data_IF_076846980999
#
_entry.id   IF_076846980999
#
_cell.length_a   1.000
_cell.length_b   1.000
_cell.length_c   1.000
_cell.angle_alpha   90.00
_cell.angle_beta   90.00
_cell.angle_gamma   90.00
#
_symmetry.space_group_name_H-M   'P 1'
#
loop_
_entity.id
_entity.type
_entity.pdbx_description
1 polymer ?
#
# COMPACT_ATOMS: atom_id res chain seq x y z
N UNK A 1 -43.38 -30.61 -10.11
CA UNK A 1 -41.98 -29.29 -10.98
C UNK A 1 -41.18 -28.69 -9.37
N UNK A 2 -40.56 -28.98 -8.77
CA UNK A 2 -39.30 -29.13 -7.86
C UNK A 2 -37.59 -29.26 -8.41
N UNK A 3 -37.55 -29.96 -9.73
CA UNK A 3 -36.25 -30.35 -10.03
C UNK A 3 -35.40 -29.84 -11.07
N UNK A 4 -35.87 -27.80 -11.26
CA UNK A 4 -35.27 -27.24 -12.46
C UNK A 4 -35.04 -26.08 -11.55
N UNK A 5 -34.90 -25.70 -10.28
CA UNK A 5 -34.21 -25.05 -9.69
C UNK A 5 -33.03 -25.08 -8.55
N UNK A 6 -32.24 -26.86 -8.69
CA UNK A 6 -30.87 -26.80 -8.33
C UNK A 6 -29.97 -26.67 -9.10
N UNK A 7 -30.09 -26.65 -10.31
CA UNK A 7 -28.78 -26.55 -10.94
C UNK A 7 -28.86 -24.76 -11.37
N UNK A 8 -29.04 -24.13 -11.47
CA UNK A 8 -28.76 -22.59 -11.34
C UNK A 8 -27.93 -22.49 -9.71
N UNK A 9 -28.38 -22.89 -8.70
CA UNK A 9 -28.36 -22.66 -7.29
C UNK A 9 -26.59 -23.28 -7.23
N UNK A 10 -26.92 -24.96 -8.31
CA UNK A 10 -25.34 -25.11 -7.48
C UNK A 10 -24.26 -24.61 -8.73
N UNK A 11 -24.69 -24.02 -9.78
CA UNK A 11 -23.88 -22.65 -10.38
C UNK A 11 -23.67 -21.74 -9.72
N UNK A 12 -24.05 -21.24 -8.98
CA UNK A 12 -24.00 -20.25 -8.21
C UNK A 12 -22.74 -20.13 -7.17
N UNK A 13 -22.61 -21.04 -6.36
CA UNK A 13 -22.23 -21.74 -5.18
C UNK A 13 -21.02 -22.03 -5.76
N UNK A 14 -20.75 -22.61 -6.97
CA UNK A 14 -19.75 -23.55 -7.82
C UNK A 14 -18.53 -21.89 -8.23
N UNK A 15 -19.50 -21.05 -8.28
CA UNK A 15 -19.25 -20.24 -8.71
C UNK A 15 -18.54 -18.76 -7.58
N UNK A 16 -19.27 -18.50 -6.58
CA UNK A 16 -19.09 -18.25 -4.92
C UNK A 16 -17.66 -19.06 -4.64
N UNK A 17 -17.56 -20.09 -4.65
CA UNK A 17 -16.12 -21.13 -4.18
C UNK A 17 -15.09 -20.81 -5.36
N UNK A 18 -15.43 -20.32 -6.61
CA UNK A 18 -14.05 -20.39 -7.57
C UNK A 18 -13.06 -18.64 -7.15
N UNK A 19 -14.11 -17.43 -6.53
CA UNK A 19 -13.41 -16.54 -6.16
C UNK A 19 -13.11 -16.59 -4.50
N UNK A 20 -13.13 -17.71 -4.08
CA UNK A 20 -13.06 -17.84 -2.40
C UNK A 20 -10.76 -17.93 -2.99
N UNK A 21 -10.57 -17.16 -2.05
CA UNK A 21 -8.85 -16.78 -2.34
C UNK A 21 -8.03 -17.80 -2.45
N UNK A 22 -8.17 -19.19 -1.98
CA UNK A 22 -7.82 -20.69 -2.13
C UNK A 22 -6.62 -20.75 -3.24
N UNK A 23 -6.95 -19.75 -3.81
CA UNK A 23 -6.17 -20.03 -5.74
C UNK A 23 -4.67 -18.89 -6.01
N UNK A 24 -5.09 -17.93 -5.18
CA UNK A 24 -3.59 -17.17 -4.93
C UNK A 24 -2.38 -17.66 -4.45
N UNK A 25 -1.11 -18.02 -4.99
CA UNK A 25 0.16 -18.46 -4.52
C UNK A 25 0.60 -16.81 -4.08
N UNK A 26 1.47 -16.62 -3.51
CA UNK A 26 2.25 -15.24 -3.13
C UNK A 26 3.90 -15.56 -3.04
N UNK A 27 4.35 -14.98 -3.35
CA UNK A 27 6.00 -14.51 -4.04
C UNK A 27 6.94 -13.53 -3.37
N UNK A 28 7.58 -13.36 -2.67
CA UNK A 28 8.29 -11.73 -2.11
C UNK A 28 9.47 -11.77 -3.30
N UNK A 29 9.56 -10.90 -3.29
CA UNK A 29 10.65 -10.05 -4.15
C UNK A 29 10.65 -10.92 -5.53
N UNK A 30 9.25 -10.94 -5.70
CA UNK A 30 9.03 -11.23 -7.41
C UNK A 30 10.02 -10.79 -8.04
N UNK A 31 9.75 -9.49 -8.56
CA UNK A 31 10.00 -9.34 -9.35
C UNK A 31 10.41 -7.74 -9.04
N UNK A 32 11.48 -6.98 -9.92
CA UNK A 32 11.32 -5.02 -9.15
C UNK A 32 11.47 -4.94 -7.98
N UNK A 33 11.17 -5.28 -7.29
CA UNK A 33 11.20 -5.58 -5.71
C UNK A 33 9.95 -5.58 -4.83
N UNK A 34 9.16 -5.71 -5.90
CA UNK A 34 7.14 -6.03 -5.61
C UNK A 34 7.56 -7.83 -4.87
N UNK A 35 6.84 -7.66 -4.08
CA UNK A 35 5.82 -9.23 -3.10
C UNK A 35 4.17 -8.85 -3.95
N UNK A 36 4.69 -10.38 -4.24
CA UNK A 36 3.24 -10.11 -5.74
C UNK A 36 2.46 -11.42 -4.95
N UNK A 37 0.90 -11.57 -5.22
CA UNK A 37 0.12 -12.58 -5.10
C UNK A 37 -0.44 -12.69 -6.32
N UNK A 38 -0.54 -14.11 -7.50
CA UNK A 38 -1.13 -14.26 -8.28
C UNK A 38 -1.94 -15.66 -8.61
N UNK A 39 -2.82 -15.72 -9.29
CA UNK A 39 -3.53 -16.84 -9.43
C UNK A 39 -3.47 -17.31 -11.25
N UNK A 40 -2.68 -18.33 -11.42
CA UNK A 40 -3.43 -19.02 -13.22
C UNK A 40 -4.54 -18.96 -13.27
N UNK A 41 -5.20 -19.63 -12.51
CA UNK A 41 -6.78 -19.99 -12.54
C UNK A 41 -7.53 -18.77 -13.32
N UNK A 42 -7.44 -17.72 -12.01
CA UNK A 42 -8.45 -16.04 -12.54
C UNK A 42 -7.57 -15.35 -13.03
N UNK A 43 -6.32 -15.72 -13.45
CA UNK A 43 -5.57 -15.13 -15.05
C UNK A 43 -5.47 -13.40 -13.99
N UNK A 44 -5.37 -13.24 -12.63
CA UNK A 44 -5.09 -12.41 -11.91
C UNK A 44 -3.79 -12.25 -10.84
N UNK A 45 -3.25 -10.95 -11.05
CA UNK A 45 -2.23 -10.89 -9.95
C UNK A 45 -2.49 -9.45 -9.37
N UNK A 46 -2.03 -9.26 -8.07
CA UNK A 46 -2.34 -8.11 -7.19
C UNK A 46 -0.85 -7.87 -6.74
N UNK A 47 -0.33 -6.22 -6.39
CA UNK A 47 0.95 -6.33 -5.45
C UNK A 47 0.50 -6.21 -3.98
N UNK A 48 1.32 -6.70 -3.00
CA UNK A 48 1.38 -6.34 -1.78
C UNK A 48 2.28 -5.26 -1.38
N UNK A 49 3.14 -5.82 -1.16
CA UNK A 49 4.28 -4.79 -0.75
C UNK A 49 5.75 -4.09 -2.02
N UNK A 50 5.97 -3.13 -2.08
CA UNK A 50 7.03 -2.58 -2.34
C UNK A 50 8.69 -2.47 -1.68
N UNK A 51 9.53 -3.04 -1.65
CA UNK A 51 10.29 -3.59 -0.88
C UNK A 51 11.19 -2.85 -1.15
N UNK A 52 11.61 -1.12 -1.16
CA UNK A 52 12.55 0.10 -1.31
C UNK A 52 13.78 -0.45 -0.33
N UNK A 53 15.16 -0.42 -1.48
CA UNK A 53 16.43 -0.64 -1.12
C UNK A 53 17.40 0.87 -0.86
N UNK A 54 16.47 1.81 -0.47
CA UNK A 54 17.26 3.21 0.13
C UNK A 54 17.80 3.71 -1.11
N UNK A 55 17.53 3.12 -1.92
CA UNK A 55 18.02 3.87 -3.27
C UNK A 55 17.55 5.21 -4.06
N UNK A 56 17.96 6.21 -4.71
CA UNK A 56 17.28 7.29 -5.12
C UNK A 56 16.58 6.72 -6.51
N UNK A 57 17.43 5.52 -6.90
CA UNK A 57 16.66 4.94 -8.61
C UNK A 57 15.40 4.08 -8.20
N UNK A 58 15.12 3.84 -6.63
CA UNK A 58 13.78 2.68 -6.28
C UNK A 58 13.18 3.41 -5.84
N UNK A 59 13.20 5.16 -5.92
CA UNK A 59 12.55 6.31 -5.51
C UNK A 59 11.42 5.58 -6.88
N UNK A 60 11.76 5.55 -7.90
CA UNK A 60 11.22 5.42 -8.76
C UNK A 60 10.47 4.02 -9.13
N UNK A 61 9.15 4.23 -8.87
CA UNK A 61 8.51 3.02 -8.75
C UNK A 61 7.69 2.63 -10.20
N UNK A 62 7.87 1.69 -11.05
CA UNK A 62 7.17 1.14 -12.33
C UNK A 62 6.55 -0.01 -11.56
N UNK A 63 5.12 0.13 -11.84
CA UNK A 63 4.10 -0.93 -11.80
C UNK A 63 4.11 -2.03 -12.80
N UNK A 64 4.81 -3.04 -12.42
CA UNK A 64 4.68 -4.21 -13.62
C UNK A 64 3.89 -4.30 -14.19
N UNK A 65 2.97 -4.58 -15.63
CA UNK A 65 2.32 -4.68 -16.57
C UNK A 65 1.42 -6.21 -16.31
N UNK A 66 2.48 -7.48 -16.13
CA UNK A 66 2.30 -8.68 -15.63
C UNK A 66 3.53 -9.14 -15.08
N UNK A 67 3.08 -10.50 -14.21
CA UNK A 67 3.78 -11.15 -13.54
C UNK A 67 3.72 -12.91 -14.42
N UNK A 68 5.16 -13.38 -14.26
CA UNK A 68 4.58 -14.76 -15.13
C UNK A 68 3.16 -14.69 -16.16
N UNK A 69 3.53 -13.91 -17.18
CA UNK A 69 2.27 -13.61 -18.40
C UNK A 69 0.78 -13.46 -17.70
N UNK A 70 0.57 -12.86 -16.35
CA UNK A 70 -0.71 -12.93 -15.66
C UNK A 70 -0.58 -11.67 -15.52
N UNK A 71 -1.97 -10.42 -15.75
CA UNK A 71 -1.69 -9.50 -15.89
C UNK A 71 -1.65 -9.42 -14.32
N UNK A 72 -0.96 -8.37 -13.91
CA UNK A 72 -1.09 -7.51 -12.72
C UNK A 72 -2.39 -6.04 -12.72
N UNK A 73 -3.12 -6.56 -11.92
CA UNK A 73 -4.66 -5.82 -11.99
C UNK A 73 -5.22 -4.69 -10.48
N UNK A 74 -4.07 -4.85 -9.70
CA UNK A 74 -5.28 -4.67 -8.24
C UNK A 74 -3.81 -4.29 -7.33
N UNK A 75 -3.85 -3.33 -6.94
CA UNK A 75 -2.75 -2.94 -5.41
C UNK A 75 -3.70 -3.48 -4.11
N UNK A 76 -3.00 -4.65 -3.51
CA UNK A 76 -3.19 -5.37 -2.19
C UNK A 76 -4.24 -6.52 -3.00
N UNK A 77 -4.90 -7.24 -2.07
CA UNK A 77 -5.41 -8.72 -2.14
C UNK A 77 -5.44 -9.61 -1.52
N UNK A 78 -6.06 -10.95 -1.16
CA UNK A 78 -6.08 -12.20 -0.73
C UNK A 78 -5.30 -13.19 -1.33
N UNK A 79 -4.28 -13.61 0.30
CA UNK A 79 -3.68 -15.29 -0.42
C UNK A 79 -3.97 -16.21 0.06
N UNK A 80 -4.19 -17.26 -0.11
CA UNK A 80 -3.64 -18.69 0.75
C UNK A 80 -5.69 -18.83 1.37
N UNK A 81 -5.64 -18.83 2.28
CA UNK A 81 -7.28 -18.82 2.89
C UNK A 81 -7.79 -17.78 3.62
N UNK A 82 -7.88 -16.60 2.77
CA UNK A 82 -8.13 -15.45 3.08
C UNK A 82 -7.63 -14.24 3.85
N UNK A 83 -5.88 -14.63 3.38
CA UNK A 83 -5.17 -13.90 4.54
C UNK A 83 -5.03 -12.28 3.79
N UNK A 84 -5.63 -11.16 4.19
CA UNK A 84 -5.67 -10.17 3.10
C UNK A 84 -4.00 -9.37 3.47
N UNK A 85 -4.04 -8.54 2.15
CA UNK A 85 -2.30 -7.93 2.11
C UNK A 85 -2.48 -6.60 1.69
N UNK A 86 -2.20 -5.75 2.17
CA UNK A 86 -1.97 -4.27 1.74
C UNK A 86 -0.98 -3.74 1.01
N UNK A 87 -1.35 -2.95 0.16
CA UNK A 87 0.05 -2.77 -0.50
C UNK A 87 0.21 -1.33 -0.06
N UNK A 88 2.10 -1.17 0.20
CA UNK A 88 2.95 -0.71 0.81
C UNK A 88 3.82 -0.47 0.34
N UNK A 89 5.01 1.03 0.92
CA UNK A 89 6.39 0.92 0.72
C UNK A 89 6.68 0.95 1.71
N UNK A 90 7.72 -0.58 1.84
CA UNK A 90 8.47 -1.14 2.84
C UNK A 90 9.94 -0.54 3.25
N UNK A 91 10.85 -0.17 3.95
CA UNK A 91 12.33 -0.16 4.24
C UNK A 91 12.53 -1.49 4.35
N UNK A 92 13.21 -1.84 3.34
CA UNK A 92 14.31 -3.35 3.72
C UNK A 92 15.15 -2.65 5.36
N UNK A 93 16.05 -4.13 5.65
CA UNK A 93 16.76 -3.68 6.87
C UNK A 93 18.13 -2.95 6.13
N UNK A 94 18.30 -2.84 4.70
CA UNK A 94 19.35 -2.65 4.22
C UNK A 94 18.85 -0.87 4.03
N UNK A 95 18.02 -0.06 3.60
CA UNK A 95 17.27 0.79 3.59
C UNK A 95 17.23 1.78 5.07
N UNK A 96 16.42 0.52 5.86
CA UNK A 96 16.87 1.24 7.14
C UNK A 96 17.97 1.85 7.95
N UNK A 97 19.34 0.52 7.08
CA UNK A 97 20.41 1.01 8.47
C UNK A 97 21.08 1.90 7.51
N UNK A 98 20.94 2.64 6.04
CA UNK A 98 21.37 3.41 5.31
C UNK A 98 20.99 4.72 5.89
N UNK A 99 19.28 4.79 6.08
CA UNK A 99 18.94 6.12 6.50
C UNK A 99 19.00 6.28 8.08
N UNK A 100 18.74 5.12 9.00
CA UNK A 100 18.92 5.70 10.12
C UNK A 100 19.74 4.64 10.53
N UNK A 101 21.13 4.74 11.20
CA UNK A 101 22.25 3.87 11.65
C UNK A 101 22.10 4.01 12.79
N UNK A 102 22.13 2.78 13.37
CA UNK A 102 22.13 2.71 14.78
C UNK A 102 20.39 3.10 15.85
N UNK A 103 19.63 2.78 14.95
CA UNK A 103 17.91 2.85 15.39
C UNK A 103 17.84 1.83 16.26
N UNK A 104 17.38 1.71 17.22
CA UNK A 104 17.19 0.71 18.31
C UNK A 104 15.47 0.28 18.01
N UNK A 105 14.94 0.82 17.05
CA UNK A 105 13.52 0.07 16.65
C UNK A 105 12.52 0.85 15.22
N UNK A 106 12.13 0.25 15.21
CA UNK A 106 11.44 0.98 13.86
C UNK A 106 9.84 0.21 13.91
N UNK A 107 8.81 1.56 13.52
CA UNK A 107 7.36 0.94 13.63
C UNK A 107 6.47 2.00 12.37
N UNK A 108 5.52 1.64 12.09
CA UNK A 108 4.87 2.31 11.49
C UNK A 108 3.60 3.05 12.47
N UNK A 109 3.01 4.25 11.94
CA UNK A 109 2.24 4.83 12.89
C UNK A 109 1.23 5.92 11.77
N UNK A 110 0.06 5.47 11.99
CA UNK A 110 -0.81 7.14 11.34
C UNK A 110 -0.90 8.21 12.37
N UNK A 111 -0.51 8.23 13.58
CA UNK A 111 -0.39 9.42 14.68
C UNK A 111 0.69 9.50 15.32
N UNK A 112 1.52 11.22 14.72
CA UNK A 112 2.69 11.18 15.42
C UNK A 112 2.71 12.07 16.43
N UNK A 113 1.10 12.55 16.64
CA UNK A 113 0.98 13.70 17.28
C UNK A 113 1.96 13.55 19.40
N UNK A 114 2.11 12.03 19.47
CA UNK A 114 2.45 11.44 20.57
C UNK A 114 3.88 11.17 20.51
N UNK A 115 4.53 11.97 19.55
CA UNK A 115 6.04 12.22 19.53
C UNK A 115 6.63 13.12 20.22
N UNK A 116 7.42 13.01 21.14
CA UNK A 116 8.42 14.59 21.36
C UNK A 116 9.31 14.22 20.83
N UNK A 117 10.19 15.37 20.53
CA UNK A 117 11.85 14.88 20.40
C UNK A 117 12.05 14.38 18.81
N UNK A 118 11.41 14.93 17.80
CA UNK A 118 11.19 13.97 16.64
C UNK A 118 11.92 15.34 15.30
N UNK A 119 12.21 14.72 14.40
CA UNK A 119 13.08 15.33 12.94
C UNK A 119 11.78 14.40 12.09
N UNK A 120 11.28 15.67 11.16
CA UNK A 120 10.93 14.84 10.05
C UNK A 120 11.55 14.96 8.75
N UNK A 121 11.69 13.93 7.87
CA UNK A 121 12.47 13.70 7.08
C UNK A 121 11.20 12.94 5.91
N UNK A 122 11.56 13.47 4.43
CA UNK A 122 10.58 13.39 3.86
C UNK A 122 11.50 12.38 2.52
N UNK A 123 10.62 11.51 1.65
CA UNK A 123 10.97 10.10 1.01
C UNK A 123 10.03 10.54 0.06
N UNK A 124 10.51 10.61 -1.55
CA UNK A 124 9.59 11.45 -2.60
C UNK A 124 9.79 10.05 -3.75
N UNK A 125 9.04 9.62 -3.47
CA UNK A 125 8.13 8.56 -4.37
C UNK A 125 7.60 8.91 -5.69
N UNK A 126 8.44 8.70 -6.77
CA UNK A 126 7.29 8.17 -8.03
C UNK A 126 6.82 7.24 -8.46
N UNK A 127 5.51 7.76 -8.20
CA UNK A 127 4.69 6.24 -8.49
C UNK A 127 4.29 6.19 -9.88
N UNK A 128 4.27 5.24 -10.83
CA UNK A 128 4.00 5.30 -12.31
C UNK A 128 2.57 4.38 -12.41
N UNK A 129 1.54 4.17 -13.16
CA UNK A 129 0.37 3.52 -12.51
C UNK A 129 -0.06 3.08 -13.88
N UNK A 130 0.03 1.33 -13.96
CA UNK A 130 0.27 1.15 -15.25
C UNK A 130 -1.48 1.00 -15.79
N UNK A 131 -1.76 0.88 -16.90
CA UNK A 131 -3.15 0.65 -17.87
C UNK A 131 -3.74 -0.60 -16.88
N UNK A 132 -3.16 -1.52 -16.95
CA UNK A 132 -4.00 -3.02 -16.43
C UNK A 132 -4.16 -2.82 -15.16
N UNK A 133 -4.17 -1.63 -14.08
CA UNK A 133 -4.27 -1.47 -12.94
C UNK A 133 -5.89 -0.66 -12.46
N UNK A 134 -6.74 -1.45 -12.32
CA UNK A 134 -8.47 -1.45 -11.92
C UNK A 134 -8.64 -1.37 -10.64
N UNK A 135 -8.34 -1.97 -9.53
CA UNK A 135 -8.79 -2.02 -8.34
C UNK A 135 -7.40 -1.98 -7.28
N UNK A 136 -7.92 -0.98 -6.42
CA UNK A 136 -7.12 -0.57 -4.93
C UNK A 136 -7.88 -1.28 -3.78
N UNK A 137 -7.63 -2.47 -3.20
CA UNK A 137 -7.91 -3.31 -2.41
C UNK A 137 -7.46 -3.19 -0.93
N UNK A 138 -6.66 -2.37 -0.88
CA UNK A 138 -5.35 -2.33 0.27
C UNK A 138 -4.51 -1.43 0.54
N UNK A 139 -4.56 -0.39 -0.83
CA UNK A 139 -3.59 0.88 -0.26
C UNK A 139 -3.07 1.42 0.77
N UNK A 140 -2.36 0.86 1.46
CA UNK A 140 -1.67 1.80 2.58
C UNK A 140 -0.15 2.49 2.58
N UNK A 141 -0.39 3.83 1.80
CA UNK A 141 0.45 4.74 1.59
C UNK A 141 0.62 5.77 2.60
N UNK A 142 -0.54 5.87 3.66
CA UNK A 142 -1.07 6.79 4.64
C UNK A 142 -0.33 6.80 5.80
N UNK A 143 1.31 6.40 6.03
CA UNK A 143 1.54 6.36 7.55
C UNK A 143 3.12 6.43 7.31
N UNK A 144 3.32 7.25 8.48
CA UNK A 144 4.40 7.86 8.80
C UNK A 144 5.72 6.33 9.28
N UNK A 145 6.77 6.21 8.73
CA UNK A 145 8.07 5.28 9.23
C UNK A 145 8.73 5.59 10.28
N UNK A 146 8.72 5.27 11.26
CA UNK A 146 9.24 6.14 12.82
C UNK A 146 10.53 5.13 13.09
N UNK A 147 12.51 5.70 12.85
CA UNK A 147 12.86 5.10 13.73
C UNK A 147 13.30 5.72 15.39
N UNK A 148 13.50 4.68 15.92
CA UNK A 148 13.19 5.24 17.31
C UNK A 148 14.87 5.40 17.77
N UNK A 149 15.56 6.01 18.39
CA UNK A 149 16.90 6.22 19.33
C UNK A 149 16.74 6.26 20.45
N UNK A 150 17.07 5.38 21.26
CA UNK A 150 16.47 4.97 22.78
C UNK A 150 18.38 5.10 23.33
N UNK A 151 18.51 5.83 24.35
CA UNK A 151 19.57 6.06 25.24
C UNK A 151 19.66 6.12 26.45
N UNK A 152 20.18 5.78 27.65
CA UNK A 152 19.60 5.77 29.03
C UNK A 152 19.12 6.88 29.45
N UNK A 153 19.40 8.32 28.92
CA UNK A 153 18.54 9.69 29.30
C UNK A 153 17.70 10.21 28.68
N UNK A 154 17.27 9.89 27.03
CA UNK A 154 16.56 10.46 26.72
C UNK A 154 15.99 9.34 25.66
N UNK A 155 14.67 9.64 24.76
CA UNK A 155 14.52 9.48 23.12
C UNK A 155 14.19 9.95 22.70
N UNK A 156 14.65 10.04 20.85
CA UNK A 156 14.46 11.17 19.98
C UNK A 156 13.96 9.96 18.74
N UNK A 157 13.29 10.31 18.01
CA UNK A 157 13.12 9.47 16.50
C UNK A 157 13.25 10.51 15.68
N UNK A 158 13.02 9.58 14.07
CA UNK A 158 13.36 9.92 12.80
C UNK A 158 12.01 9.62 12.21
N UNK A 159 10.93 10.66 11.61
CA UNK A 159 9.99 10.02 10.98
C UNK A 159 9.93 10.08 9.83
N UNK A 160 10.09 9.25 9.15
CA UNK A 160 9.62 9.25 7.33
C UNK A 160 8.56 9.37 6.84
N UNK A 161 8.18 10.63 6.16
CA UNK A 161 6.88 10.90 5.40
C UNK A 161 7.38 10.28 3.58
N UNK A 162 6.80 9.06 3.67
CA UNK A 162 6.71 8.53 2.26
C UNK A 162 5.49 9.25 1.52
N UNK A 163 6.00 10.36 0.67
CA UNK A 163 5.01 10.95 -0.18
C UNK A 163 5.32 10.92 -1.35
N UNK A 164 4.43 10.90 -2.49
CA UNK A 164 4.02 10.30 -3.69
C UNK A 164 3.51 11.21 -4.75
N UNK A 165 4.47 11.09 -5.75
CA UNK A 165 3.93 12.01 -7.20
C UNK A 165 3.81 10.51 -8.26
N UNK A 166 2.20 11.05 -8.77
CA UNK A 166 1.80 10.11 -8.82
C UNK A 166 1.58 10.29 -10.64
N UNK A 167 1.74 9.09 -11.42
CA UNK A 167 1.54 9.38 -12.86
C UNK A 167 0.77 8.15 -13.13
N UNK A 168 -0.15 8.31 -14.28
CA UNK A 168 -0.88 7.09 -14.50
C UNK A 168 -1.08 7.45 -16.01
N UNK A 169 -1.33 5.27 -16.65
CA UNK A 169 -0.91 5.89 -18.44
C UNK A 169 -2.59 6.29 -18.74
N UNK A 170 -2.36 7.10 -19.79
CA UNK A 170 -3.76 7.15 -20.06
C UNK A 170 -5.26 6.82 -20.45
N UNK A 171 -4.58 5.86 -21.23
CA UNK A 171 -5.19 4.35 -21.54
C UNK A 171 -5.87 3.85 -20.26
N UNK A 172 -5.46 4.24 -19.21
CA UNK A 172 -5.60 2.94 -18.04
C UNK A 172 -7.14 3.25 -18.26
N UNK A 173 -8.38 2.49 -17.67
CA UNK A 173 -9.71 2.74 -17.79
C UNK A 173 -10.14 3.03 -16.13
N UNK A 174 -9.95 2.99 -15.28
CA UNK A 174 -10.07 3.50 -14.19
C UNK A 174 -9.60 4.14 -13.29
N UNK A 175 -8.73 4.75 -13.64
CA UNK A 175 -8.02 5.84 -12.75
C UNK A 175 -7.64 6.74 -13.84
N UNK A 176 -7.27 7.99 -13.57
CA UNK A 176 -6.41 9.21 -14.16
C UNK A 176 -5.10 9.58 -13.10
N UNK A 177 -4.05 10.49 -13.23
CA UNK A 177 -3.32 11.06 -12.88
C UNK A 177 -3.46 12.57 -13.20
N UNK A 178 -3.17 13.84 -12.34
CA UNK A 178 -3.34 14.73 -12.45
C UNK A 178 -2.61 15.45 -11.51
N UNK A 179 -1.94 16.69 -11.62
CA UNK A 179 -1.01 17.54 -10.92
C UNK A 179 -0.36 16.35 -10.24
N UNK A 180 0.51 15.23 -9.99
CA UNK A 180 1.02 14.42 -9.43
C UNK A 180 -0.09 13.44 -8.29
N UNK A 181 -1.24 13.61 -8.63
CA UNK A 181 -2.40 12.70 -7.47
C UNK A 181 -3.12 11.86 -8.68
N UNK A 182 -3.74 11.32 -7.76
CA UNK A 182 -4.66 9.82 -8.57
C UNK A 182 -5.70 10.32 -8.36
N UNK A 183 -6.67 9.62 -9.32
CA UNK A 183 -8.06 10.10 -8.89
C UNK A 183 -8.85 8.99 -9.84
N UNK A 184 -9.99 8.81 -9.31
CA UNK A 184 -11.15 7.54 -9.89
C UNK A 184 -11.66 8.55 -11.10
N UNK A 185 -11.12 7.67 -12.47
CA UNK A 185 -12.72 8.14 -13.55
C UNK A 185 -14.03 8.63 -13.35
N UNK A 186 -14.27 7.35 -12.61
CA UNK A 186 -16.05 7.06 -12.45
C UNK A 186 -16.94 8.31 -11.52
N UNK A 187 -15.81 9.41 -10.96
CA UNK A 187 -16.37 9.92 -9.78
C UNK A 187 -15.85 10.97 -9.65
N UNK A 188 -14.47 11.15 -10.62
CA UNK A 188 -13.17 12.51 -10.17
C UNK A 188 -12.94 12.27 -8.34
N UNK A 189 -13.12 11.28 -7.55
CA UNK A 189 -12.54 11.34 -6.50
C UNK A 189 -11.27 11.40 -6.40
N UNK A 190 -10.20 11.78 -5.92
CA UNK A 190 -9.28 11.47 -5.54
C UNK A 190 -9.29 10.10 -4.41
N UNK A 191 -7.77 9.34 -4.69
CA UNK A 191 -7.17 8.38 -3.95
C UNK A 191 -6.80 8.73 -2.54
N UNK A 192 -7.41 8.70 -1.11
CA UNK A 192 -7.21 9.16 -0.01
C UNK A 192 -6.03 8.34 0.50
N UNK A 193 -5.74 7.13 0.56
CA UNK A 193 -4.77 6.61 1.28
C UNK A 193 -3.55 6.53 0.66
N UNK A 194 -2.96 7.61 -0.03
CA UNK A 194 -1.94 8.05 -0.40
C UNK A 194 -1.56 9.32 0.10
N UNK A 195 -0.21 9.43 1.11
CA UNK A 195 0.38 10.42 0.63
C UNK A 195 1.04 11.49 0.03
N UNK A 196 0.35 12.50 -1.03
CA UNK A 196 0.84 13.38 -2.16
C UNK A 196 2.01 14.12 -1.32
N UNK A 197 2.86 14.69 -2.70
CA UNK A 197 3.91 15.62 -2.16
C UNK A 197 3.34 17.22 -1.36
N UNK A 198 1.73 17.52 -1.64
CA UNK A 198 1.81 18.58 -1.24
C UNK A 198 1.34 18.12 0.52
N UNK A 199 1.22 16.83 1.12
CA UNK A 199 1.01 16.61 1.53
C UNK A 199 1.50 17.32 3.26
N UNK A 200 0.42 17.93 4.50
CA UNK A 200 1.48 18.76 5.03
C UNK A 200 1.20 18.35 6.61
N UNK A 201 2.12 17.68 7.21
CA UNK A 201 2.41 17.25 8.26
C UNK A 201 1.99 17.73 9.34
N UNK A 202 2.23 19.20 9.07
CA UNK A 202 1.86 20.38 10.59
C UNK A 202 0.17 20.35 10.71
N UNK A 203 -0.53 20.06 9.42
CA UNK A 203 -1.86 20.35 9.72
C UNK A 203 -2.57 19.16 10.19
N UNK A 204 -1.80 17.56 9.60
CA UNK A 204 -1.72 16.47 9.94
C UNK A 204 -2.20 16.29 11.87
N UNK A 205 -0.62 16.80 11.91
CA UNK A 205 -0.59 16.41 13.29
C UNK A 205 -1.74 17.53 14.46
N UNK A 206 -2.01 18.67 14.03
CA UNK A 206 -3.35 19.93 14.72
C UNK A 206 -4.63 18.93 14.75
N UNK A 207 -4.72 18.41 13.46
CA UNK A 207 -5.88 17.79 13.05
C UNK A 207 -6.41 16.15 14.06
N UNK A 208 -5.37 15.56 14.56
CA UNK A 208 -4.89 14.67 15.43
C UNK A 208 -4.80 14.59 16.96
N UNK A 209 -4.42 15.96 17.08
CA UNK A 209 -4.36 16.38 18.88
C UNK A 209 -5.48 16.38 19.17
N UNK A 210 -6.90 17.05 18.85
CA UNK A 210 -8.20 16.91 19.08
C UNK A 210 -8.79 16.11 19.36
N UNK A 211 -8.83 14.87 18.65
CA UNK A 211 -8.95 13.77 18.67
C UNK A 211 -8.94 12.30 19.73
N UNK A 212 -7.60 12.81 20.96
CA UNK A 212 -7.42 12.25 22.07
C UNK A 212 -8.31 12.77 23.28
N UNK A 213 -9.36 13.63 23.10
CA UNK A 213 -10.18 13.55 24.25
C UNK A 213 -11.05 12.57 24.51
N UNK A 214 -11.60 11.84 23.08
CA UNK A 214 -12.75 10.71 23.51
C UNK A 214 -12.60 9.44 23.14
N UNK A 215 -11.72 8.65 23.78
CA UNK A 215 -11.71 7.76 24.16
C UNK A 215 -12.26 7.16 25.18
N UNK A 216 -13.69 6.62 25.87
CA UNK A 216 -14.13 6.05 26.43
C UNK A 216 -13.30 4.44 26.94
N UNK A 217 -13.12 4.04 28.31
CA UNK A 217 -12.98 2.55 28.69
C UNK A 217 -13.81 1.66 27.95
N UNK A 218 -12.90 0.93 27.74
CA UNK A 218 -13.47 -0.30 27.30
C UNK A 218 -13.61 -1.53 28.67
#
# INVERSE_FOLDING_TARGET
MKKIIAIPLLIVVVFSFASCCLFYDYECNATDNFDIGYSKLLNQAFLSDYNWDGTEKGMNIVIPEEYKKIPVTAFGGYFGRGVPCSFGILLTDEAKELLSPNATGWYFTSNISTHENYEIKYLNFNVHISSNISEMEGLWLDRYIVAKHKNDTSTSYEIYVPLCNVTCDEDNKTFYAKDGKLYFKGNDQLVTDIMYEDFDVGKDIESKKDKIVSCHPF
#
